data_IF_456157685677
#
_entry.id   IF_456157685677
#
_cell.length_a   1.000
_cell.length_b   1.000
_cell.length_c   1.000
_cell.angle_alpha   90.00
_cell.angle_beta   90.00
_cell.angle_gamma   90.00
#
_symmetry.space_group_name_H-M   'P 1'
#
loop_
_entity.id
_entity.type
_entity.pdbx_description
1 polymer ?
#
# COMPACT_ATOMS: atom_id res chain seq x y z
N UNK A 1 -5.65 -8.44 11.84
CA UNK A 1 -5.79 -7.73 10.41
C UNK A 1 -4.54 -7.09 9.65
N UNK A 2 -3.42 -6.70 10.66
CA UNK A 2 -2.52 -6.27 9.21
C UNK A 2 -2.00 -7.52 8.87
N UNK A 3 -1.91 -8.82 9.39
CA UNK A 3 -0.91 -10.01 8.51
C UNK A 3 -1.59 -10.53 7.60
N UNK A 4 -3.08 -10.24 7.62
CA UNK A 4 -4.42 -10.80 6.52
C UNK A 4 -4.05 -9.70 5.52
N UNK A 5 -3.76 -8.10 5.34
CA UNK A 5 -3.05 -7.20 5.01
C UNK A 5 -1.66 -7.62 4.04
N UNK A 6 -0.91 -8.06 4.50
CA UNK A 6 0.34 -8.75 4.30
C UNK A 6 0.80 -9.66 3.39
N UNK A 7 -0.62 -10.81 3.70
CA UNK A 7 -0.61 -11.56 2.93
C UNK A 7 -1.68 -12.05 1.94
N UNK A 8 -2.18 -10.91 1.44
CA UNK A 8 -3.53 -10.84 0.96
C UNK A 8 -4.65 -11.58 0.87
N UNK A 9 -5.22 -11.44 2.57
CA UNK A 9 -6.16 -12.14 2.74
C UNK A 9 -7.35 -11.26 3.75
N UNK A 10 -7.47 -9.97 3.18
CA UNK A 10 -8.03 -9.13 3.62
C UNK A 10 -9.52 -9.35 3.49
N UNK A 11 -10.11 -10.26 2.68
CA UNK A 11 -11.66 -10.29 2.40
C UNK A 11 -12.14 -9.31 0.74
N UNK A 12 -11.02 -8.31 0.42
CA UNK A 12 -11.29 -7.49 -0.43
C UNK A 12 -10.42 -7.70 -1.81
N UNK A 13 -11.39 -8.43 -2.87
CA UNK A 13 -10.81 -8.87 -3.76
C UNK A 13 -9.08 -8.02 -4.44
N UNK A 14 -9.57 -6.96 -4.46
CA UNK A 14 -8.94 -6.29 -5.39
C UNK A 14 -7.24 -5.53 -4.71
N UNK A 15 -7.10 -5.71 -3.20
CA UNK A 15 -5.84 -5.79 -2.29
C UNK A 15 -5.63 -6.78 -2.19
N UNK A 16 -6.04 -7.82 -2.16
CA UNK A 16 -5.48 -9.37 -2.03
C UNK A 16 -5.26 -9.62 -3.68
N UNK A 17 -5.50 -9.62 -4.41
CA UNK A 17 -4.88 -9.51 -5.97
C UNK A 17 -3.81 -8.94 -5.62
N UNK A 18 -3.36 -7.70 -5.71
CA UNK A 18 -2.47 -6.64 -5.64
C UNK A 18 -1.26 -6.73 -4.66
N UNK A 19 -1.88 -7.47 -3.54
CA UNK A 19 -0.53 -7.96 -2.54
C UNK A 19 -0.09 -9.49 -2.75
N UNK A 20 -0.95 -10.22 -3.48
CA UNK A 20 -0.42 -11.16 -4.24
C UNK A 20 0.36 -11.70 -5.25
N UNK A 21 -0.14 -10.40 -6.04
CA UNK A 21 0.59 -9.94 -7.60
C UNK A 21 1.85 -9.76 -6.91
N UNK A 22 2.22 -8.81 -6.11
CA UNK A 22 3.18 -8.10 -5.34
C UNK A 22 4.32 -9.29 -4.94
N UNK A 23 3.46 -10.23 -3.87
CA UNK A 23 4.68 -11.49 -3.53
C UNK A 23 5.15 -11.88 -4.38
N UNK A 24 4.65 -12.60 -5.48
CA UNK A 24 4.79 -13.36 -6.52
C UNK A 24 5.50 -12.84 -7.95
N UNK A 25 5.90 -11.73 -8.11
CA UNK A 25 6.15 -10.64 -9.63
C UNK A 25 7.36 -9.35 -8.98
N UNK A 26 7.47 -9.29 -7.72
CA UNK A 26 7.92 -8.07 -6.95
C UNK A 26 7.78 -6.50 -7.90
N UNK A 27 6.43 -6.38 -8.58
CA UNK A 27 5.80 -5.24 -8.97
C UNK A 27 4.26 -5.50 -9.07
N UNK A 28 3.72 -4.55 -9.29
CA UNK A 28 2.46 -3.95 -9.26
C UNK A 28 2.86 -2.54 -9.72
N UNK A 29 1.93 -1.78 -10.34
CA UNK A 29 1.61 -0.54 -11.16
C UNK A 29 1.87 0.50 -9.72
N UNK A 30 1.82 2.00 -10.13
CA UNK A 30 1.83 3.27 -9.38
C UNK A 30 0.41 2.75 -8.28
N UNK A 31 -1.01 2.94 -9.25
CA UNK A 31 -2.30 2.92 -9.05
C UNK A 31 -2.64 2.20 -7.68
N UNK A 32 -2.08 0.41 -8.23
CA UNK A 32 -2.62 -0.05 -7.27
C UNK A 32 -1.21 -0.16 -5.46
N UNK A 33 0.15 0.34 -5.97
CA UNK A 33 0.89 0.79 -4.65
C UNK A 33 0.06 1.63 -4.29
N UNK A 34 -0.48 2.90 -4.39
CA UNK A 34 -1.28 4.05 -3.40
C UNK A 34 -2.40 3.03 -2.86
N UNK A 35 -3.11 2.30 -3.49
CA UNK A 35 -4.57 1.87 -3.13
C UNK A 35 -4.10 0.91 -1.75
N UNK A 36 -2.99 0.32 -2.00
CA UNK A 36 -2.41 -0.68 -1.15
C UNK A 36 -2.04 0.08 0.42
N UNK A 37 -1.14 1.20 -0.06
CA UNK A 37 -1.08 2.29 1.23
C UNK A 37 -2.32 2.60 2.04
N UNK A 38 -3.01 3.85 0.87
CA UNK A 38 -4.54 3.95 1.30
C UNK A 38 -5.51 3.71 1.70
N UNK A 39 -5.66 1.72 1.59
CA UNK A 39 -6.21 1.23 2.60
C UNK A 39 -6.09 0.63 3.82
N UNK A 40 -4.75 0.81 3.79
CA UNK A 40 -3.80 0.00 5.09
C UNK A 40 -3.95 1.26 6.23
N UNK A 41 -4.01 2.84 5.40
CA UNK A 41 -3.83 3.48 6.57
C UNK A 41 -5.58 4.40 6.87
N UNK A 42 -6.36 4.70 5.82
CA UNK A 42 -7.46 5.04 5.80
C UNK A 42 -8.36 3.89 6.23
N UNK A 43 -8.38 2.90 5.48
CA UNK A 43 -9.99 1.93 5.37
C UNK A 43 -9.13 1.26 6.92
N UNK A 44 -8.04 0.65 7.05
CA UNK A 44 -7.80 -0.29 8.02
C UNK A 44 -6.71 0.31 9.51
N UNK A 45 -6.77 1.85 9.18
CA UNK A 45 -6.62 3.05 10.50
C UNK A 45 -4.93 2.47 11.27
N UNK A 46 -4.20 2.10 10.31
CA UNK A 46 -2.80 1.50 10.73
C UNK A 46 -1.55 2.24 10.57
N UNK A 47 -1.00 2.39 11.47
CA UNK A 47 0.44 3.37 10.87
C UNK A 47 1.32 3.31 9.96
N UNK A 48 1.21 3.71 8.82
CA UNK A 48 2.04 3.80 7.47
C UNK A 48 3.30 3.03 7.43
N UNK A 49 4.17 3.15 9.35
CA UNK A 49 5.41 2.60 9.35
C UNK A 49 5.18 1.11 9.36
N UNK A 50 4.24 0.33 9.46
CA UNK A 50 3.98 -0.83 9.58
C UNK A 50 3.78 -0.98 8.29
N UNK A 51 3.11 -0.72 7.49
CA UNK A 51 3.37 -0.85 5.39
C UNK A 51 4.55 -0.95 4.62
N UNK A 52 5.27 0.18 5.16
CA UNK A 52 6.31 0.56 4.48
C UNK A 52 7.43 -0.24 4.54
N UNK A 53 7.76 -1.07 5.43
CA UNK A 53 8.62 -1.89 5.43
C UNK A 53 8.38 -2.66 5.30
N UNK A 54 7.24 -3.48 4.89
CA UNK A 54 6.95 -4.89 4.40
C UNK A 54 6.67 -4.41 2.95
N UNK A 55 6.65 -3.51 2.15
CA UNK A 55 6.08 -3.06 0.92
C UNK A 55 7.53 -2.81 0.25
N UNK A 56 8.69 -2.56 1.04
CA UNK A 56 9.79 -2.12 0.62
C UNK A 56 10.59 -3.81 0.86
N UNK A 57 10.21 -4.52 1.36
CA UNK A 57 10.82 -5.56 0.94
C UNK A 57 10.38 -6.57 -0.13
N UNK A 58 9.47 -6.07 -0.71
CA UNK A 58 8.68 -7.16 -1.95
C UNK A 58 8.53 -6.52 -3.53
N UNK A 59 9.11 -4.91 -3.19
CA UNK A 59 9.15 -4.35 -4.45
C UNK A 59 10.91 -4.85 -4.83
N UNK A 60 10.85 -5.09 -6.26
CA UNK A 60 12.25 -5.34 -7.09
C UNK A 60 12.75 -3.68 -7.84
N UNK A 61 11.83 -2.85 -7.88
CA UNK A 61 12.44 -1.57 -8.42
C UNK A 61 12.68 -0.93 -6.60
N UNK A 62 12.97 -1.26 -5.51
CA UNK A 62 12.67 -0.53 -4.50
C UNK A 62 14.02 0.27 -4.45
N UNK A 63 13.66 1.93 -4.38
CA UNK A 63 14.38 3.12 -4.26
C UNK A 63 13.74 4.00 -3.00
N UNK A 64 14.60 3.96 -1.95
CA UNK A 64 14.26 4.49 -0.84
C UNK A 64 13.87 6.37 -1.10
N UNK A 65 14.55 7.35 -1.72
CA UNK A 65 14.16 8.34 -2.34
C UNK A 65 12.78 8.37 -2.68
N UNK A 66 11.95 7.31 -3.42
CA UNK A 66 10.86 7.85 -4.22
C UNK A 66 10.19 7.07 -3.08
N UNK A 67 10.14 5.49 -3.01
CA UNK A 67 9.07 5.01 -1.81
C UNK A 67 8.92 5.67 -0.13
N UNK A 68 9.37 6.05 0.16
CA UNK A 68 9.07 6.54 1.71
C UNK A 68 8.12 7.64 1.54
N UNK A 69 8.80 8.78 0.15
CA UNK A 69 7.60 10.11 0.22
C UNK A 69 6.97 9.79 -0.88
N UNK A 70 6.79 8.87 -1.31
CA UNK A 70 5.01 8.21 -1.96
C UNK A 70 4.22 7.46 -1.28
N UNK A 71 4.79 6.92 0.15
CA UNK A 71 4.26 6.21 1.27
C UNK A 71 3.35 7.07 2.03
N UNK A 72 4.35 8.35 2.21
CA UNK A 72 3.83 9.42 3.15
C UNK A 72 2.64 10.52 2.71
N UNK A 73 2.73 10.17 1.32
CA UNK A 73 1.91 11.15 0.57
C UNK A 73 0.69 10.72 0.39
N UNK A 74 0.57 9.13 0.34
CA UNK A 74 -0.69 8.54 0.07
C UNK A 74 -1.32 8.03 1.93
N UNK A 75 -0.56 8.00 2.64
CA UNK A 75 -1.08 7.94 4.08
C UNK A 75 -1.43 9.19 4.41
N UNK A 76 -1.41 10.11 3.79
CA UNK A 76 -1.85 11.45 4.10
C UNK A 76 -1.27 11.94 5.18
N UNK A 77 0.43 11.72 5.54
CA UNK A 77 1.40 12.27 6.37
C UNK A 77 1.97 13.66 6.33
N UNK A 78 2.32 13.60 4.41
CA UNK A 78 3.23 14.78 4.41
C UNK A 78 2.00 15.55 3.01
N UNK A 79 2.15 16.48 2.57
CA UNK A 79 1.45 16.82 1.66
C UNK A 79 0.58 17.98 1.98
N UNK A 80 0.19 19.24 0.89
CA UNK A 80 -0.35 19.87 1.27
C UNK A 80 -1.61 19.72 0.69
N UNK A 81 -2.36 18.83 -0.19
CA UNK A 81 -3.14 18.56 -1.06
C UNK A 81 -4.30 17.71 0.10
N UNK A 82 -5.55 17.63 -0.38
CA UNK A 82 -6.51 16.84 0.02
C UNK A 82 -6.06 14.95 0.28
N UNK A 83 -6.54 14.63 1.16
CA UNK A 83 -6.53 13.04 1.47
C UNK A 83 -6.82 12.85 0.43
N UNK A 84 -6.38 11.58 -0.21
CA UNK A 84 -6.75 10.65 -1.01
C UNK A 84 -7.23 9.16 -0.73
N UNK A 85 -8.54 9.00 -0.31
CA UNK A 85 -8.95 7.87 -0.19
C UNK A 85 -9.30 6.77 -1.22
N UNK A 86 -9.09 5.51 -1.62
CA UNK A 86 -8.90 4.86 -3.04
C UNK A 86 -10.25 3.87 -2.52
N UNK A 87 -11.26 3.53 -3.46
CA UNK A 87 -12.31 2.88 -3.20
C UNK A 87 -11.74 1.43 -3.42
N UNK A 88 -11.43 0.33 -3.19
CA UNK A 88 -11.10 -0.98 -3.33
C UNK A 88 -11.85 -2.11 -4.07
N UNK A 89 -13.24 -0.67 -4.17
CA UNK A 89 -14.41 -1.94 -4.92
C UNK A 89 -14.78 -1.17 -6.40
N UNK A 90 -14.77 -0.23 -6.43
CA UNK A 90 -14.37 1.20 -7.63
C UNK A 90 -13.19 1.42 -8.07
#
# INVERSE_FOLDING_TARGET
KLAAWKSGYTGIPLIDACMRCLHQTGDINFRMRAMLVSFLTHHMNMDWRTGVTHLAQLFLDFEPGIHYPQFQMQAGVTGTNTIRIYNPVK
#
